data_IF_428399393508
#
_entry.id   IF_428399393508
#
_cell.length_a   1.000
_cell.length_b   1.000
_cell.length_c   1.000
_cell.angle_alpha   90.00
_cell.angle_beta   90.00
_cell.angle_gamma   90.00
#
_symmetry.space_group_name_H-M   'P 1'
#
loop_
_entity.id
_entity.type
_entity.pdbx_description
1 polymer ?
#
# COMPACT_ATOMS: atom_id res chain seq x y z
N UNK A 1 -3.82 13.27 2.94
CA UNK A 1 -2.26 13.16 2.68
C UNK A 1 -2.40 12.48 1.67
N UNK A 2 -0.81 12.52 1.47
CA UNK A 2 -0.42 11.42 0.50
C UNK A 2 0.09 10.27 1.25
N UNK A 3 0.09 9.25 0.39
CA UNK A 3 -0.19 7.66 0.89
C UNK A 3 0.85 7.08 -0.35
N UNK A 4 1.79 5.71 -0.08
CA UNK A 4 2.18 5.53 -0.96
C UNK A 4 1.95 3.64 -0.37
N UNK A 5 1.93 2.83 -1.34
CA UNK A 5 1.54 1.52 -1.18
C UNK A 5 2.67 0.28 -2.12
N UNK A 6 2.56 -0.93 -1.03
CA UNK A 6 2.81 -1.49 -2.09
C UNK A 6 2.13 -2.72 -1.95
N UNK A 7 1.42 -3.66 -2.89
CA UNK A 7 0.90 -4.92 -2.57
C UNK A 7 1.35 -6.05 -3.62
N UNK A 8 1.33 -7.17 -2.60
CA UNK A 8 2.51 -8.72 -3.15
C UNK A 8 1.31 -9.91 -2.49
N UNK A 9 1.62 -10.68 -3.39
CA UNK A 9 1.14 -12.34 -2.80
C UNK A 9 1.10 -12.82 -3.53
N UNK A 10 1.25 -13.95 -2.84
CA UNK A 10 1.74 -15.74 -3.30
C UNK A 10 0.18 -15.86 -4.13
N UNK A 11 -0.77 -15.36 -3.67
CA UNK A 11 -2.44 -15.75 -4.25
C UNK A 11 -2.38 -15.50 -5.63
N UNK A 12 -1.24 -14.87 -6.81
CA UNK A 12 -1.71 -14.68 -7.86
C UNK A 12 -1.71 -13.47 -8.25
N UNK A 13 -1.49 -12.59 -9.53
CA UNK A 13 -1.29 -11.32 -10.11
C UNK A 13 -2.79 -10.92 -9.66
N UNK A 14 -3.93 -11.68 -9.94
CA UNK A 14 -5.48 -10.97 -9.76
C UNK A 14 -5.46 -10.57 -8.50
N UNK A 15 -5.21 -11.29 -6.89
CA UNK A 15 -4.94 -10.95 -5.91
C UNK A 15 -4.74 -9.78 -5.25
N UNK A 16 -3.29 -9.74 -5.95
CA UNK A 16 -2.47 -8.42 -5.64
C UNK A 16 -3.36 -7.24 -6.66
N UNK A 17 -3.69 -7.21 -7.74
CA UNK A 17 -4.49 -6.21 -8.28
C UNK A 17 -5.79 -5.82 -7.25
N UNK A 18 -6.47 -6.93 -7.04
CA UNK A 18 -7.85 -6.88 -6.33
C UNK A 18 -7.76 -6.29 -5.28
N UNK A 19 -6.33 -6.45 -4.34
CA UNK A 19 -6.02 -5.62 -3.35
C UNK A 19 -5.18 -4.14 -3.45
N UNK A 20 -4.73 -3.79 -4.23
CA UNK A 20 -4.13 -2.58 -4.84
C UNK A 20 -5.50 -1.54 -4.99
N UNK A 21 -6.70 -2.24 -5.71
CA UNK A 21 -7.86 -1.42 -6.48
C UNK A 21 -8.37 -0.99 -4.99
N UNK A 22 -8.83 -2.09 -4.06
CA UNK A 22 -9.71 -1.66 -2.95
C UNK A 22 -8.93 -0.60 -2.06
N UNK A 23 -7.37 -0.74 -2.04
CA UNK A 23 -7.08 0.42 -1.27
C UNK A 23 -6.93 1.77 -2.00
N UNK A 24 -6.48 2.08 -3.17
CA UNK A 24 -6.63 2.99 -3.58
C UNK A 24 -8.10 3.69 -3.54
N UNK A 25 -9.07 3.10 -4.07
CA UNK A 25 -10.53 3.39 -3.78
C UNK A 25 -11.16 3.89 -2.35
N UNK A 26 -10.36 3.21 -1.24
CA UNK A 26 -10.61 3.35 0.14
C UNK A 26 -9.97 4.70 0.06
N UNK A 27 -8.30 5.00 0.04
CA UNK A 27 -7.74 5.88 0.34
C UNK A 27 -8.62 7.37 -0.69
N UNK A 28 -9.00 7.12 -1.68
CA UNK A 28 -9.41 8.36 -2.87
C UNK A 28 -10.57 8.52 -2.19
N UNK A 29 -11.78 7.68 -1.46
CA UNK A 29 -13.03 8.02 -1.14
C UNK A 29 -13.19 8.56 -0.12
N UNK A 30 -11.49 8.32 0.85
CA UNK A 30 -11.35 9.39 2.31
C UNK A 30 -10.49 10.67 1.76
N UNK A 31 -10.45 11.19 0.33
CA UNK A 31 -9.77 12.47 0.17
C UNK A 31 -8.26 12.29 0.25
N UNK A 32 -7.69 11.05 0.14
CA UNK A 32 -6.44 11.13 0.10
C UNK A 32 -5.55 11.20 -1.15
N UNK A 33 -4.87 11.51 -1.40
CA UNK A 33 -3.77 10.78 -2.89
C UNK A 33 -2.95 9.37 -2.28
N UNK A 34 -2.79 8.72 -3.63
CA UNK A 34 -2.22 7.22 -3.12
C UNK A 34 -2.12 7.07 -4.60
N UNK A 35 -0.35 6.45 -4.28
CA UNK A 35 -0.11 5.90 -5.77
C UNK A 35 0.68 3.96 -4.87
N UNK A 36 0.07 3.16 -5.69
CA UNK A 36 0.11 2.06 -5.28
C UNK A 36 1.14 0.93 -6.32
N UNK A 37 2.46 0.77 -5.67
CA UNK A 37 2.92 -0.21 -6.27
C UNK A 37 2.64 -1.84 -6.62
N UNK A 38 2.85 -2.33 -7.18
CA UNK A 38 2.40 -3.86 -7.42
C UNK A 38 3.99 -4.40 -7.49
N UNK A 39 4.00 -5.80 -6.78
CA UNK A 39 5.21 -6.88 -6.77
C UNK A 39 4.85 -8.06 -7.13
N UNK A 40 5.14 -8.90 -8.12
CA UNK A 40 4.41 -10.56 -8.14
C UNK A 40 5.67 -10.99 -9.42
N UNK A 41 5.07 -12.29 -9.98
CA UNK A 41 5.45 -13.12 -10.87
C UNK A 41 6.08 -12.44 -12.33
N UNK A 42 5.14 -11.16 -13.06
CA UNK A 42 5.78 -10.53 -13.96
C UNK A 42 6.14 -9.33 -13.37
N UNK A 43 6.63 -9.21 -12.09
CA UNK A 43 7.80 -8.12 -11.73
C UNK A 43 7.37 -6.93 -11.03
N UNK A 44 7.64 -5.85 -11.21
CA UNK A 44 7.10 -4.59 -10.77
C UNK A 44 6.72 -4.07 -11.10
N UNK A 45 5.19 -3.37 -10.82
CA UNK A 45 4.74 -2.21 -12.07
C UNK A 45 4.24 -1.08 -10.79
N UNK A 46 4.11 0.13 -11.38
CA UNK A 46 3.48 1.19 -11.60
C UNK A 46 4.82 1.85 -10.31
N UNK A 47 5.83 1.29 -10.33
CA UNK A 47 6.99 1.58 -9.65
C UNK A 47 7.42 3.05 -8.44
N UNK A 48 7.04 3.08 -7.38
CA UNK A 48 7.13 4.07 -6.35
C UNK A 48 8.56 4.44 -6.81
N UNK A 49 8.73 6.11 -6.86
CA UNK A 49 9.80 6.38 -6.75
C UNK A 49 9.85 8.05 -6.34
N UNK A 50 9.66 9.26 -7.00
CA UNK A 50 9.38 10.54 -6.35
C UNK A 50 8.42 10.43 -5.36
N UNK A 51 7.20 10.16 -5.45
CA UNK A 51 6.02 9.96 -4.42
C UNK A 51 6.95 9.69 -3.11
N UNK A 52 7.63 9.10 -2.96
CA UNK A 52 8.02 8.26 -1.28
C UNK A 52 8.62 9.39 -0.80
N UNK A 53 9.16 10.23 -1.59
CA UNK A 53 10.02 11.50 -0.49
C UNK A 53 9.12 12.62 0.04
N UNK A 54 7.21 12.15 -0.83
CA UNK A 54 6.67 13.15 -0.46
C UNK A 54 5.27 12.72 0.42
N UNK A 55 5.24 11.28 0.56
CA UNK A 55 4.52 10.54 1.27
C UNK A 55 4.32 10.74 2.73
N UNK A 56 2.90 10.69 3.49
CA UNK A 56 3.06 10.81 4.96
C UNK A 56 3.48 9.43 5.62
N UNK A 57 2.52 8.47 4.97
CA UNK A 57 2.60 7.25 4.90
C UNK A 57 2.69 5.94 4.28
N UNK A 58 3.71 4.59 4.35
CA UNK A 58 3.43 3.94 3.59
C UNK A 58 2.94 2.47 4.07
N UNK A 59 2.05 2.18 3.33
CA UNK A 59 1.39 1.04 3.26
C UNK A 59 1.71 -0.37 2.89
N UNK A 60 2.31 -1.40 3.17
CA UNK A 60 2.65 -2.95 2.89
C UNK A 60 1.79 -3.86 2.99
N UNK A 61 0.67 -3.70 1.54
CA UNK A 61 -0.24 -5.11 2.09
C UNK A 61 0.53 -6.25 1.48
N UNK A 62 0.92 -6.85 2.22
CA UNK A 62 1.92 -8.15 1.69
C UNK A 62 2.01 -9.19 2.24
N UNK A 63 2.08 -10.11 1.42
CA UNK A 63 2.05 -11.67 2.33
C UNK A 63 3.27 -12.44 1.59
N UNK A 64 3.99 -11.75 1.26
CA UNK A 64 5.55 -12.03 0.84
C UNK A 64 6.63 -11.36 0.71
N UNK A 65 7.65 -11.49 0.99
CA UNK A 65 8.62 -10.26 1.16
C UNK A 65 9.10 -9.55 -0.06
N UNK A 66 9.25 -8.35 0.03
CA UNK A 66 9.28 -8.00 -1.07
C UNK A 66 10.53 -6.94 -1.32
N UNK A 67 10.93 -6.64 -2.45
CA UNK A 67 12.48 -5.55 -3.40
C UNK A 67 12.04 -4.45 -2.69
N UNK A 68 13.07 -3.89 -2.37
CA UNK A 68 13.13 -2.20 -1.88
C UNK A 68 12.48 -1.46 -0.86
N UNK A 69 12.42 -2.65 0.02
CA UNK A 69 11.87 -2.16 1.09
C UNK A 69 12.32 -1.39 2.28
N UNK A 70 13.86 -1.07 1.97
CA UNK A 70 14.93 0.05 2.20
C UNK A 70 14.67 1.21 1.89
N UNK A 71 13.79 1.37 0.79
CA UNK A 71 13.67 3.30 0.34
C UNK A 71 12.62 3.70 1.34
N UNK A 72 12.02 2.86 1.98
CA UNK A 72 11.13 3.32 2.83
C UNK A 72 11.16 3.98 4.67
N UNK A 73 12.79 4.13 4.68
CA UNK A 73 13.40 4.07 5.77
C UNK A 73 13.73 5.44 6.41
N UNK A 74 12.71 5.84 7.34
CA UNK A 74 12.80 7.19 7.86
C UNK A 74 11.10 7.15 7.88
N UNK A 75 10.55 6.93 7.01
CA UNK A 75 8.88 7.11 7.02
C UNK A 75 7.95 6.13 7.82
N UNK A 76 6.91 6.62 8.32
CA UNK A 76 6.09 5.81 8.92
C UNK A 76 4.98 4.44 8.13
N UNK A 77 5.61 3.20 8.18
CA UNK A 77 5.44 2.06 7.53
C UNK A 77 4.04 1.40 8.21
N UNK A 78 3.39 1.11 7.32
CA UNK A 78 2.23 -0.16 8.17
C UNK A 78 2.08 -1.60 7.13
N UNK A 79 2.59 -2.72 7.77
CA UNK A 79 2.20 -3.68 7.37
C UNK A 79 1.53 -4.45 7.82
N UNK A 80 0.31 -5.00 6.69
CA UNK A 80 -0.52 -5.56 6.58
C UNK A 80 -0.76 -6.90 5.27
N UNK A 81 -1.44 -7.85 5.80
CA UNK A 81 -1.70 -8.78 4.99
C UNK A 81 -2.77 -8.54 3.90
N UNK A 82 -2.80 -8.87 2.71
CA UNK A 82 -3.83 -8.36 1.23
C UNK A 82 -4.93 -8.90 1.95
N UNK A 83 -5.09 -9.74 2.51
CA UNK A 83 -5.98 -10.25 3.04
C UNK A 83 -7.52 -9.03 4.09
N UNK A 84 -6.34 -8.11 4.46
CA UNK A 84 -7.43 -7.42 5.35
C UNK A 84 -7.29 -6.31 4.50
N UNK A 85 -6.72 -5.62 3.30
CA UNK A 85 -7.14 -5.17 2.19
C UNK A 85 -7.99 -5.08 1.42
N UNK A 86 -8.42 -6.55 1.04
CA UNK A 86 -9.51 -6.93 0.43
C UNK A 86 -10.66 -6.99 1.63
N UNK A 87 -11.08 -7.27 2.59
CA UNK A 87 -12.02 -7.37 3.50
C UNK A 87 -12.43 -5.81 4.24
N UNK A 88 -11.49 -5.17 3.97
CA UNK A 88 -11.59 -4.05 5.40
C UNK A 88 -10.55 -2.88 4.96
N UNK A 89 -10.82 -2.48 3.91
CA UNK A 89 -9.81 -1.41 2.97
C UNK A 89 -10.34 0.12 4.17
N UNK A 90 -11.52 0.45 3.89
CA UNK A 90 -12.25 1.72 4.47
C UNK A 90 -11.52 1.26 6.21
N UNK A 91 -11.58 0.58 6.94
CA UNK A 91 -11.32 0.02 8.29
C UNK A 91 -9.77 0.61 8.19
N UNK A 92 -8.72 -0.11 7.79
CA UNK A 92 -7.75 0.59 7.22
C UNK A 92 -6.74 1.25 6.93
N UNK A 93 -7.73 2.10 6.19
CA UNK A 93 -7.56 4.05 5.69
C UNK A 93 -7.71 4.78 7.32
N UNK A 94 -8.74 4.03 7.84
CA UNK A 94 -9.19 5.15 9.16
C UNK A 94 -8.27 5.10 10.20
N UNK A 95 -7.69 3.62 10.24
CA UNK A 95 -6.57 3.29 11.19
C UNK A 95 -5.18 4.16 11.07
N UNK A 96 -5.02 4.08 9.84
CA UNK A 96 -3.59 4.69 8.69
C UNK A 96 -3.80 6.37 9.31
N UNK A 97 -5.10 6.75 9.15
CA UNK A 97 -5.45 8.23 9.52
C UNK A 97 -4.86 8.89 11.22
N UNK A 98 -5.22 7.88 11.76
CA UNK A 98 -5.34 7.65 13.28
C UNK A 98 -3.45 8.11 13.24
N UNK A 99 -2.72 6.62 12.79
CA UNK A 99 -1.45 6.54 12.91
C UNK A 99 -0.46 7.91 12.73
N UNK A 100 -1.23 8.45 11.27
CA UNK A 100 -0.21 9.65 11.04
C UNK A 100 -0.56 10.55 11.97
N UNK A 101 -1.85 11.10 12.20
CA UNK A 101 -1.96 11.94 13.22
C UNK A 101 -1.40 11.86 14.59
N UNK A 102 -1.13 10.36 15.10
CA UNK A 102 -0.52 10.49 16.30
C UNK A 102 0.37 10.40 16.48
#
# INVERSE_FOLDING_TARGET
MNIVGVAACTAGIAHTYIAKEKLINAAEKAGHKIHVETQGVIGTEDALTEEIAQADVVILAIDVAISGKERFKGKKTVEVPTEMVVHSPNALIAKIEEIVKG
#
